data_IF_140407741100
#
_entry.id   IF_140407741100
#
_cell.length_a   1.000
_cell.length_b   1.000
_cell.length_c   1.000
_cell.angle_alpha   90.00
_cell.angle_beta   90.00
_cell.angle_gamma   90.00
#
_symmetry.space_group_name_H-M   'P 1'
#
loop_
_entity.id
_entity.type
_entity.pdbx_description
1 polymer ?
#
# COMPACT_ATOMS: atom_id res chain seq x y z
N UNK A 1 13.66 15.08 18.25
CA UNK A 1 13.26 15.46 16.38
C UNK A 1 11.82 16.06 17.03
N UNK A 2 10.96 16.81 16.53
CA UNK A 2 9.71 17.09 16.06
C UNK A 2 9.55 16.88 14.74
N UNK A 3 8.78 15.60 14.56
CA UNK A 3 8.39 15.54 13.14
C UNK A 3 6.87 15.21 13.00
N UNK A 4 6.14 15.78 12.14
CA UNK A 4 5.11 15.98 11.70
C UNK A 4 4.41 14.81 10.54
N UNK A 5 3.16 14.41 10.51
CA UNK A 5 2.90 13.93 9.58
C UNK A 5 1.67 14.71 9.42
N UNK A 6 0.99 14.71 7.68
CA UNK A 6 0.26 15.31 6.96
C UNK A 6 -0.80 14.18 6.59
N UNK A 7 -2.12 13.56 6.58
CA UNK A 7 -2.41 12.20 6.30
C UNK A 7 -4.15 12.58 6.05
N UNK A 8 -4.88 12.36 5.34
CA UNK A 8 -6.25 12.96 5.21
C UNK A 8 -7.12 12.33 6.49
N UNK A 9 -6.74 11.45 6.80
CA UNK A 9 -7.52 10.85 8.10
C UNK A 9 -6.81 9.62 8.52
N UNK A 10 -7.06 9.45 10.04
CA UNK A 10 -6.39 7.68 10.84
C UNK A 10 -7.12 6.97 11.07
N UNK A 11 -8.65 6.96 11.23
CA UNK A 11 -9.71 6.69 11.18
C UNK A 11 -10.33 5.59 10.41
N UNK A 12 -9.33 5.14 9.21
CA UNK A 12 -9.45 4.29 8.14
C UNK A 12 -8.27 2.71 8.45
N UNK A 13 -9.48 1.99 8.19
CA UNK A 13 -8.72 0.57 8.01
C UNK A 13 -7.71 0.24 6.99
N UNK A 14 -7.06 1.49 6.49
CA UNK A 14 -6.11 0.88 5.10
C UNK A 14 -4.96 0.81 5.95
N UNK A 15 -3.92 0.37 4.77
CA UNK A 15 -2.73 -0.36 4.33
C UNK A 15 -2.03 1.22 4.90
N UNK A 16 -1.85 2.33 4.45
CA UNK A 16 -1.12 3.47 4.59
C UNK A 16 -1.62 3.82 6.15
N UNK A 17 -2.35 3.75 6.97
CA UNK A 17 -2.79 4.35 8.14
C UNK A 17 -2.44 3.15 9.18
N UNK A 18 -1.89 2.25 8.67
CA UNK A 18 -1.28 1.11 9.44
C UNK A 18 -0.14 1.10 9.36
N UNK A 19 0.46 1.25 8.49
CA UNK A 19 2.53 1.50 8.60
C UNK A 19 2.48 3.33 9.10
N UNK A 20 1.50 3.75 8.78
CA UNK A 20 1.77 5.34 9.52
C UNK A 20 2.22 5.10 10.82
N UNK A 21 0.91 4.75 11.41
CA UNK A 21 0.70 4.21 12.85
C UNK A 21 1.88 3.27 13.88
N UNK A 22 2.42 2.33 12.99
CA UNK A 22 3.42 1.43 13.15
C UNK A 22 4.78 2.50 13.22
N UNK A 23 4.83 3.33 12.24
CA UNK A 23 6.45 3.71 12.00
C UNK A 23 6.10 4.90 13.35
N UNK A 24 4.97 5.57 13.13
CA UNK A 24 4.89 6.68 14.59
C UNK A 24 4.63 6.11 16.12
N UNK A 25 4.87 5.20 16.36
CA UNK A 25 5.01 4.37 17.52
C UNK A 25 6.60 4.13 17.94
N UNK A 26 7.30 3.81 16.81
CA UNK A 26 8.49 3.12 16.96
C UNK A 26 9.50 4.82 17.08
N UNK A 27 9.37 5.45 16.25
CA UNK A 27 9.72 6.90 16.66
C UNK A 27 9.38 7.39 17.81
N UNK A 28 8.32 7.67 18.66
CA UNK A 28 8.09 7.85 19.79
C UNK A 28 8.55 7.13 21.08
N UNK A 29 8.82 6.01 20.60
CA UNK A 29 9.30 4.85 21.83
C UNK A 29 10.77 5.51 21.75
N UNK A 30 11.31 5.82 20.59
CA UNK A 30 12.47 6.66 20.41
C UNK A 30 13.31 7.93 21.16
N UNK A 31 11.66 8.66 21.78
CA UNK A 31 11.92 9.81 21.96
C UNK A 31 11.56 10.87 21.33
N UNK A 32 11.14 10.60 20.27
CA UNK A 32 10.66 12.22 19.13
C UNK A 32 9.38 12.33 18.98
N UNK A 33 9.43 13.31 19.59
CA UNK A 33 8.30 14.48 19.39
C UNK A 33 6.87 14.36 18.09
N UNK A 34 6.29 13.25 18.24
CA UNK A 34 5.21 12.78 17.25
C UNK A 34 3.80 13.50 17.34
N UNK A 35 3.78 14.00 15.98
CA UNK A 35 2.39 14.91 15.40
C UNK A 35 1.44 14.62 14.26
N UNK A 36 0.44 14.46 14.29
CA UNK A 36 -0.41 14.13 13.38
C UNK A 36 -1.52 15.34 13.17
N UNK A 37 -1.34 15.97 11.69
CA UNK A 37 -2.17 16.46 11.14
C UNK A 37 -3.31 15.99 10.12
N UNK A 38 -4.25 15.78 10.22
CA UNK A 38 -5.53 15.68 9.77
C UNK A 38 -7.07 16.65 8.89
N UNK A 39 -6.80 16.52 7.89
CA UNK A 39 -8.23 17.21 7.16
C UNK A 39 -9.62 16.84 7.36
N UNK A 40 -10.16 15.32 7.36
CA UNK A 40 -11.28 14.51 7.27
C UNK A 40 -11.32 13.76 8.77
N UNK A 41 -10.37 14.06 9.43
CA UNK A 41 -10.80 12.90 10.74
C UNK A 41 -12.20 13.06 11.96
N UNK A 42 -12.65 13.96 11.07
CA UNK A 42 -14.21 14.25 11.61
C UNK A 42 -14.79 14.10 13.37
N UNK A 43 -13.82 14.30 14.17
CA UNK A 43 -14.06 13.42 15.36
C UNK A 43 -13.61 11.76 15.93
N UNK A 44 -13.32 11.16 14.74
CA UNK A 44 -13.53 9.49 14.87
C UNK A 44 -11.79 9.53 15.76
N UNK A 45 -12.08 8.45 16.29
CA UNK A 45 -10.66 7.79 17.24
C UNK A 45 -10.22 7.04 15.86
N UNK A 46 -8.38 7.31 15.73
CA UNK A 46 -7.66 6.26 15.19
C UNK A 46 -8.14 4.63 14.65
N UNK A 47 -8.36 4.07 13.57
CA UNK A 47 -8.35 2.75 13.58
C UNK A 47 -7.20 1.83 14.42
N UNK A 48 -6.31 2.15 13.97
CA UNK A 48 -4.74 1.37 14.67
C UNK A 48 -4.60 2.33 15.71
N UNK A 49 -4.04 1.73 17.09
CA UNK A 49 -3.23 1.84 17.84
C UNK A 49 -1.91 3.11 17.92
N UNK A 50 -2.11 4.00 18.45
CA UNK A 50 -1.19 4.93 18.25
C UNK A 50 -0.73 4.77 19.94
N UNK A 51 0.41 5.45 20.10
CA UNK A 51 1.35 5.79 21.45
C UNK A 51 0.65 6.69 22.09
N UNK A 52 0.67 7.10 23.61
CA UNK A 52 0.11 7.82 23.88
C UNK A 52 0.66 9.21 24.27
N UNK A 53 1.87 9.43 23.98
CA UNK A 53 2.55 11.00 23.23
C UNK A 53 2.12 11.47 21.80
N UNK A 54 1.99 10.57 21.05
CA UNK A 54 1.62 11.33 20.07
C UNK A 54 0.25 12.12 19.64
N UNK A 55 0.20 13.37 19.77
CA UNK A 55 -0.58 14.49 19.43
C UNK A 55 -1.36 14.50 18.22
N UNK A 56 -2.70 14.64 18.12
CA UNK A 56 -3.26 14.82 17.09
C UNK A 56 -3.98 15.87 16.89
N UNK A 57 -3.97 16.75 15.69
CA UNK A 57 -4.91 17.81 15.36
C UNK A 57 -5.66 17.82 13.59
N UNK A 58 -6.91 17.71 13.99
CA UNK A 58 -8.29 17.57 12.91
C UNK A 58 -8.10 19.50 12.39
N UNK A 59 -7.74 19.44 11.11
CA UNK A 59 -7.94 20.66 10.69
C UNK A 59 -9.46 21.11 10.11
N UNK A 60 -10.18 20.05 9.88
CA UNK A 60 -11.46 20.00 9.97
C UNK A 60 -11.72 20.82 8.32
N UNK A 61 -11.39 20.27 7.07
CA UNK A 61 -11.77 20.31 5.95
C UNK A 61 -12.58 20.27 5.29
N UNK A 62 -13.20 18.38 5.70
CA UNK A 62 -13.61 18.06 4.91
C UNK A 62 -13.76 17.80 3.57
N UNK A 63 -12.95 17.11 2.84
CA UNK A 63 -12.79 17.10 1.78
C UNK A 63 -13.66 16.13 0.87
N UNK A 64 -13.80 14.97 1.71
CA UNK A 64 -14.20 13.68 1.32
C UNK A 64 -16.10 14.13 1.36
N UNK A 65 -16.62 15.06 2.31
CA UNK A 65 -17.60 15.38 1.73
C UNK A 65 -18.51 16.23 0.67
N UNK A 66 -17.77 16.61 -0.61
CA UNK A 66 -17.48 16.47 -1.78
C UNK A 66 -17.77 15.35 -2.45
N UNK A 67 -17.21 14.20 -2.15
CA UNK A 67 -17.83 12.46 -2.26
C UNK A 67 -18.72 12.52 -2.49
N UNK A 68 -19.36 12.42 -4.26
CA UNK A 68 -20.38 12.15 -4.56
C UNK A 68 -21.54 13.73 -4.93
N UNK A 69 -21.03 14.83 -4.87
CA UNK A 69 -21.28 16.01 -5.13
C UNK A 69 -21.05 16.37 -6.97
N UNK A 70 -22.13 17.14 -7.73
CA UNK A 70 -21.77 17.48 -8.99
C UNK A 70 -20.59 18.32 -9.39
N UNK A 71 -20.74 17.83 -10.28
CA UNK A 71 -19.15 18.82 -11.01
C UNK A 71 -18.76 20.36 -10.99
N UNK A 72 -20.50 21.03 -10.79
CA UNK A 72 -20.19 22.44 -10.63
C UNK A 72 -19.89 22.49 -8.45
N UNK A 73 -20.20 21.83 -7.87
CA UNK A 73 -20.26 21.39 -6.71
C UNK A 73 -18.40 21.65 -6.42
N UNK A 74 -17.93 20.51 -6.97
CA UNK A 74 -16.27 20.26 -7.14
C UNK A 74 -15.65 21.46 -7.43
N UNK A 75 -15.71 22.17 -8.41
CA UNK A 75 -15.37 23.54 -8.98
C UNK A 75 -15.45 24.82 -7.85
N UNK A 76 -16.20 25.20 -7.12
CA UNK A 76 -16.46 25.64 -6.63
C UNK A 76 -16.09 25.59 -5.13
N UNK A 77 -16.43 24.78 -4.45
CA UNK A 77 -15.91 24.31 -2.88
C UNK A 77 -14.13 23.59 -2.65
N UNK A 78 -13.78 23.12 -3.85
CA UNK A 78 -12.54 22.50 -3.89
C UNK A 78 -11.53 23.53 -3.60
N UNK A 79 -11.53 24.93 -4.55
CA UNK A 79 -10.80 25.69 -4.05
C UNK A 79 -10.93 26.52 -2.54
N UNK A 80 -12.36 26.82 -2.25
CA UNK A 80 -12.45 27.20 -1.06
C UNK A 80 -11.26 26.65 0.12
N UNK A 81 -11.76 25.07 -0.24
CA UNK A 81 -11.38 24.13 0.82
C UNK A 81 -9.62 23.77 1.02
N UNK A 82 -9.24 24.04 -0.45
CA UNK A 82 -8.07 24.05 -0.51
C UNK A 82 -7.12 25.04 0.04
N UNK A 83 -7.91 27.11 0.01
CA UNK A 83 -7.37 27.76 0.29
C UNK A 83 -7.37 27.74 1.98
N UNK A 84 -8.23 27.01 2.41
CA UNK A 84 -8.39 26.87 3.64
C UNK A 84 -7.54 25.86 4.71
N UNK A 85 -7.34 25.30 4.05
CA UNK A 85 -6.13 23.92 4.47
C UNK A 85 -4.97 24.78 4.35
N UNK A 86 -4.58 25.50 3.24
CA UNK A 86 -3.31 26.01 3.33
C UNK A 86 -3.44 26.88 4.85
N UNK A 87 -4.40 27.73 4.43
CA UNK A 87 -4.11 28.87 6.09
C UNK A 87 -4.20 28.25 7.31
N UNK A 88 -4.93 27.07 7.28
CA UNK A 88 -5.04 26.26 8.62
C UNK A 88 -3.60 25.72 8.97
N UNK A 89 -3.38 24.80 8.08
CA UNK A 89 -1.42 24.06 7.97
C UNK A 89 -0.43 25.28 8.16
N UNK A 90 -0.95 26.16 7.48
CA UNK A 90 0.68 27.27 7.78
C UNK A 90 0.61 27.62 9.14
N UNK A 91 -0.68 28.51 9.99
CA UNK A 91 -0.71 28.80 11.06
C UNK A 91 -0.42 27.58 11.82
N UNK A 92 -0.71 26.52 11.87
CA UNK A 92 -0.68 25.40 12.49
C UNK A 92 1.38 25.23 12.62
N UNK A 93 1.68 25.07 11.92
CA UNK A 93 3.07 24.74 11.23
C UNK A 93 4.50 25.44 11.71
N UNK A 94 3.86 26.64 11.56
CA UNK A 94 4.30 28.07 12.36
C UNK A 94 4.47 28.45 13.92
N UNK A 95 3.47 27.79 14.74
CA UNK A 95 3.38 27.01 16.05
C UNK A 95 4.42 25.97 16.24
N UNK A 96 4.13 25.21 15.63
CA UNK A 96 4.64 24.06 15.93
C UNK A 96 6.37 23.92 15.81
N UNK A 97 6.71 24.46 15.44
CA UNK A 97 8.32 24.55 14.29
C UNK A 97 8.99 23.13 14.96
N UNK A 98 8.54 22.53 13.82
CA UNK A 98 8.36 21.10 13.84
C UNK A 98 10.02 21.09 13.00
N UNK A 99 11.12 20.30 13.04
CA UNK A 99 12.40 19.77 12.40
C UNK A 99 11.60 19.08 11.02
N UNK A 100 10.52 17.97 10.75
CA UNK A 100 10.64 17.78 9.68
C UNK A 100 8.73 17.40 9.47
N UNK A 101 8.21 18.09 8.45
CA UNK A 101 7.18 18.06 7.90
C UNK A 101 6.50 16.77 7.21
N UNK A 102 6.11 15.43 6.82
CA UNK A 102 5.44 14.78 5.99
C UNK A 102 4.64 14.92 5.48
N UNK A 103 4.61 15.09 3.69
CA UNK A 103 2.97 15.10 3.39
C UNK A 103 3.27 13.41 3.21
N UNK A 104 1.83 12.72 3.37
CA UNK A 104 1.83 11.36 2.92
C UNK A 104 0.72 11.19 1.34
N UNK A 105 1.40 12.40 0.70
CA UNK A 105 0.65 12.33 -0.89
C UNK A 105 -0.74 13.29 -0.38
N UNK A 106 -1.30 13.86 0.56
CA UNK A 106 -2.67 14.20 0.46
C UNK A 106 -3.12 15.49 -0.58
N UNK A 107 -3.51 16.44 -0.38
CA UNK A 107 -4.12 17.93 -0.90
C UNK A 107 -3.13 18.59 -0.34
N UNK A 108 -2.21 18.63 0.28
CA UNK A 108 -1.31 19.26 1.32
C UNK A 108 0.19 19.35 0.58
N UNK A 109 0.48 18.15 -0.42
CA UNK A 109 1.25 18.28 -1.76
C UNK A 109 2.02 19.33 -2.43
N UNK A 110 0.54 20.34 -3.27
CA UNK A 110 0.43 20.60 -3.74
C UNK A 110 1.55 22.07 -3.12
N UNK A 111 1.07 22.66 -1.99
CA UNK A 111 1.45 23.90 -1.64
C UNK A 111 2.43 23.72 -0.42
N UNK A 112 2.56 22.78 0.42
CA UNK A 112 3.50 22.36 1.67
C UNK A 112 4.75 22.88 1.68
N UNK A 113 5.58 22.79 0.32
CA UNK A 113 6.89 23.09 -0.27
C UNK A 113 6.99 24.63 0.28
N UNK A 114 5.82 25.39 -0.29
CA UNK A 114 5.77 26.89 -0.13
C UNK A 114 5.67 27.39 1.31
N UNK A 115 5.78 26.68 2.18
CA UNK A 115 5.67 27.15 3.90
C UNK A 115 6.38 27.17 4.38
N UNK A 116 7.10 28.32 4.77
CA UNK A 116 8.05 28.92 5.32
C UNK A 116 8.59 28.42 6.69
N UNK A 117 8.31 27.58 7.39
CA UNK A 117 8.13 27.42 9.04
C UNK A 117 9.44 26.75 9.73
N UNK A 118 10.31 27.00 8.96
CA UNK A 118 11.64 26.28 8.57
C UNK A 118 11.86 24.85 9.15
N UNK A 119 11.22 24.40 9.08
CA UNK A 119 11.20 22.50 8.84
C UNK A 119 11.34 22.09 7.41
N UNK A 120 11.90 20.66 7.69
CA UNK A 120 12.54 20.30 6.00
C UNK A 120 10.89 19.73 5.51
N UNK A 121 10.73 19.59 4.99
CA UNK A 121 9.22 19.06 3.64
C UNK A 121 10.24 17.84 3.32
N UNK A 122 9.08 16.69 3.64
CA UNK A 122 9.01 15.57 2.76
C UNK A 122 7.94 15.01 2.49
N UNK A 123 8.12 13.91 1.49
CA UNK A 123 6.68 13.50 0.37
C UNK A 123 7.26 12.06 0.35
N UNK A 124 6.31 11.23 1.39
CA UNK A 124 6.00 10.04 1.15
C UNK A 124 5.17 9.63 -0.06
N UNK A 125 5.04 8.64 -0.84
CA UNK A 125 4.27 8.30 -1.89
C UNK A 125 4.28 7.47 -2.19
N UNK A 126 3.21 6.56 -1.39
CA UNK A 126 2.26 5.34 -1.48
C UNK A 126 1.91 4.78 -2.47
N UNK A 127 1.93 5.00 -3.90
CA UNK A 127 1.14 4.68 -5.12
C UNK A 127 2.23 4.42 -5.98
N UNK A 128 1.57 3.56 -7.16
CA UNK A 128 2.85 3.59 -8.19
C UNK A 128 2.50 5.00 -9.03
N UNK A 129 3.69 5.84 -9.73
CA UNK A 129 3.70 7.06 -10.39
C UNK A 129 2.52 7.03 -11.78
N UNK A 130 2.17 5.67 -12.43
CA UNK A 130 1.66 5.93 -13.63
C UNK A 130 -0.08 5.10 -12.89
N UNK A 131 -0.44 4.94 -11.79
CA UNK A 131 -1.35 4.51 -11.36
C UNK A 131 -2.76 5.00 -11.94
N UNK A 132 -2.88 6.51 -11.88
CA UNK A 132 -4.18 6.88 -12.92
C UNK A 132 -4.09 6.41 -14.34
N UNK A 133 -3.12 6.40 -15.50
CA UNK A 133 -3.16 5.85 -16.60
C UNK A 133 -3.18 3.78 -16.76
N UNK A 134 -3.49 3.70 -15.65
CA UNK A 134 -3.78 1.78 -15.19
C UNK A 134 -5.21 2.09 -15.09
N UNK A 135 -6.15 3.07 -14.88
CA UNK A 135 -7.29 2.41 -14.42
C UNK A 135 -8.26 2.89 -16.45
N UNK A 136 -7.13 2.45 -17.20
CA UNK A 136 -8.06 1.94 -18.59
C UNK A 136 -8.66 2.92 -19.45
N UNK A 137 -8.85 4.51 -18.81
CA UNK A 137 -9.80 5.05 -18.85
C UNK A 137 -9.22 5.51 -20.98
N UNK A 138 -10.63 5.80 -21.80
CA UNK A 138 -9.98 6.28 -22.94
C UNK A 138 -10.29 7.59 -23.29
N UNK A 139 -10.02 8.32 -24.57
CA UNK A 139 -10.21 9.70 -25.01
C UNK A 139 -9.63 10.64 -24.16
N UNK A 140 -10.60 12.03 -24.26
CA UNK A 140 -10.24 12.82 -23.27
C UNK A 140 -9.76 12.52 -21.85
N UNK A 141 -10.11 11.60 -21.60
CA UNK A 141 -10.00 11.41 -20.00
C UNK A 141 -8.38 10.63 -19.82
N UNK A 142 -8.23 10.05 -20.46
CA UNK A 142 -6.71 9.24 -20.62
C UNK A 142 -5.77 10.88 -20.92
N UNK A 143 -5.75 11.80 -21.94
CA UNK A 143 -5.17 12.75 -21.80
C UNK A 143 -4.99 13.43 -20.69
N UNK A 144 -6.17 13.92 -19.56
CA UNK A 144 -6.35 14.21 -17.93
C UNK A 144 -5.61 13.97 -17.38
N UNK A 145 -5.91 12.45 -17.65
CA UNK A 145 -4.67 11.76 -16.49
C UNK A 145 -3.40 11.59 -16.79
N UNK A 146 -2.65 11.78 -18.34
CA UNK A 146 -1.09 12.34 -18.79
C UNK A 146 -1.24 13.09 -17.97
N UNK A 147 -1.59 14.37 -18.54
CA UNK A 147 -1.83 15.62 -17.44
C UNK A 147 -1.53 16.11 -16.29
N UNK A 148 -2.12 15.20 -14.96
CA UNK A 148 -2.37 15.34 -14.17
C UNK A 148 -1.25 14.41 -13.01
N UNK A 149 -0.26 12.89 -14.40
CA UNK A 149 0.67 12.80 -14.21
C UNK A 149 2.09 13.46 -13.82
N UNK A 150 2.01 14.26 -15.00
CA UNK A 150 3.04 15.51 -15.46
C UNK A 150 2.77 16.27 -14.42
N UNK A 151 1.83 17.01 -14.00
CA UNK A 151 1.73 17.69 -12.64
C UNK A 151 2.16 16.87 -11.24
N UNK A 152 2.24 15.78 -11.41
CA UNK A 152 2.81 15.15 -10.38
C UNK A 152 4.31 15.08 -10.23
N UNK A 153 4.85 15.16 -11.21
CA UNK A 153 6.49 15.39 -11.21
C UNK A 153 6.77 17.09 -11.02
N UNK A 154 6.11 17.76 -11.15
CA UNK A 154 5.83 19.11 -10.53
C UNK A 154 5.94 19.48 -9.54
N UNK A 155 4.75 18.62 -8.84
CA UNK A 155 4.56 18.59 -6.85
C UNK A 155 5.88 17.88 -6.61
N UNK A 156 6.97 16.91 -6.42
CA UNK A 156 7.49 16.34 -6.15
C UNK A 156 8.79 16.86 -6.29
N UNK A 157 8.84 17.91 -7.30
CA UNK A 157 10.71 18.09 -7.01
C UNK A 157 10.63 19.38 -5.91
N UNK A 158 10.14 19.99 -5.13
CA UNK A 158 10.57 21.43 -4.29
C UNK A 158 10.10 20.51 -3.00
N UNK A 159 9.75 19.36 -2.55
CA UNK A 159 10.47 18.64 -1.23
C UNK A 159 11.87 18.37 -1.31
N UNK A 160 12.47 18.78 0.02
CA UNK A 160 13.66 18.10 0.23
C UNK A 160 14.01 16.92 -0.01
N UNK A 161 13.24 16.38 0.44
CA UNK A 161 13.46 14.58 0.00
C UNK A 161 11.82 14.19 -0.74
N UNK A 162 11.73 13.25 -1.80
CA UNK A 162 10.88 12.23 -1.95
C UNK A 162 10.69 10.89 -1.89
N UNK A 163 10.62 10.68 -1.13
CA UNK A 163 10.18 8.96 -0.66
C UNK A 163 9.17 7.95 -1.70
N UNK A 164 9.86 7.23 -2.31
CA UNK A 164 9.03 6.15 -2.96
C UNK A 164 9.32 4.87 -2.48
N UNK A 165 8.23 4.04 -2.52
CA UNK A 165 8.49 2.42 -2.03
C UNK A 165 9.26 1.37 -2.73
N UNK A 166 9.36 1.13 -4.32
CA UNK A 166 10.24 0.40 -4.44
C UNK A 166 10.95 0.67 -5.75
N UNK A 167 12.19 -0.16 -6.13
CA UNK A 167 12.47 0.35 -7.44
C UNK A 167 12.70 0.54 -8.99
N UNK A 168 11.23 -0.43 -8.73
CA UNK A 168 10.63 -0.20 -10.01
C UNK A 168 9.85 1.39 -10.08
N UNK A 169 9.23 1.87 -9.16
CA UNK A 169 8.52 3.05 -9.41
C UNK A 169 9.93 4.32 -8.95
N UNK A 170 11.06 3.91 -8.75
CA UNK A 170 11.89 4.74 -8.80
C UNK A 170 12.32 4.85 -9.81
N UNK A 171 12.49 3.86 -10.34
CA UNK A 171 13.09 3.78 -12.13
C UNK A 171 12.05 4.52 -12.92
N UNK A 172 10.35 4.35 -12.60
CA UNK A 172 9.45 5.37 -13.45
C UNK A 172 9.68 6.80 -13.19
N UNK A 173 10.35 7.24 -12.17
CA UNK A 173 10.17 8.86 -11.89
C UNK A 173 11.24 9.23 -12.38
N UNK A 174 12.38 8.71 -12.61
CA UNK A 174 13.70 8.91 -13.14
C UNK A 174 14.28 9.68 -12.39
N UNK A 175 15.50 10.25 -12.91
CA UNK A 175 16.64 11.04 -12.03
C UNK A 175 15.94 12.34 -11.46
N UNK A 176 15.77 12.31 -10.10
CA UNK A 176 15.31 13.10 -9.27
C UNK A 176 16.16 13.37 -8.37
N UNK A 177 17.00 14.39 -7.59
CA UNK A 177 17.88 14.50 -7.08
C UNK A 177 17.45 13.92 -5.48
N UNK A 178 16.04 14.71 -5.23
CA UNK A 178 15.68 14.35 -4.22
C UNK A 178 14.75 12.72 -3.69
N UNK A 179 15.15 11.90 -4.85
CA UNK A 179 14.17 10.83 -4.48
C UNK A 179 14.99 9.97 -3.79
N UNK A 180 14.52 9.27 -2.95
CA UNK A 180 14.90 7.70 -2.15
C UNK A 180 13.52 6.55 -2.33
N UNK A 181 14.75 5.35 -2.30
CA UNK A 181 13.83 4.36 -2.00
C UNK A 181 13.73 3.97 -0.49
N UNK A 182 12.49 3.98 0.22
CA UNK A 182 12.49 3.42 1.66
C UNK A 182 10.94 2.78 1.70
N UNK A 183 11.42 1.33 1.40
CA UNK A 183 9.80 0.37 1.20
C UNK A 183 8.72 0.54 3.01
N UNK A 184 7.77 0.13 2.77
CA UNK A 184 7.05 -0.11 4.12
C UNK A 184 7.73 -1.14 4.89
N UNK A 185 7.62 -0.91 6.25
CA UNK A 185 7.78 -2.14 7.20
C UNK A 185 6.27 -2.86 7.01
N UNK A 186 7.41 -4.54 7.60
CA UNK A 186 6.37 -5.44 8.00
C UNK A 186 5.31 -4.89 8.96
N UNK A 187 4.03 -5.09 8.39
CA UNK A 187 3.01 -4.84 9.50
C UNK A 187 2.52 -5.50 10.40
N UNK A 188 3.01 -6.75 11.10
CA UNK A 188 3.46 -7.61 11.74
C UNK A 188 4.33 -8.59 11.70
N UNK A 189 4.55 -9.64 12.80
CA UNK A 189 5.96 -10.59 13.23
C UNK A 189 4.77 -11.61 13.26
N UNK A 190 5.39 -12.88 13.31
CA UNK A 190 4.70 -14.09 13.39
C UNK A 190 5.72 -15.06 13.84
N UNK A 191 5.53 -15.73 14.80
CA UNK A 191 6.58 -16.69 15.76
C UNK A 191 5.75 -18.62 14.75
N UNK A 192 4.58 -18.00 14.35
CA UNK A 192 4.40 -19.24 13.60
C UNK A 192 3.63 -19.01 12.41
N UNK A 193 4.96 -19.27 11.20
CA UNK A 193 4.12 -19.16 10.06
C UNK A 193 3.26 -20.54 9.75
N UNK A 194 2.74 -20.72 8.65
CA UNK A 194 2.33 -21.79 7.74
C UNK A 194 3.22 -22.73 8.00
N UNK A 195 3.19 -24.32 7.71
CA UNK A 195 4.09 -25.11 7.52
C UNK A 195 3.56 -25.79 6.19
N UNK A 196 2.90 -24.83 5.12
CA UNK A 196 2.42 -25.26 4.01
C UNK A 196 1.81 -26.82 3.47
N UNK A 197 1.35 -27.31 4.84
CA UNK A 197 0.59 -28.62 5.07
C UNK A 197 -1.25 -28.22 3.98
N UNK A 198 -1.31 -27.55 3.79
CA UNK A 198 -3.01 -27.00 4.41
C UNK A 198 -3.44 -27.16 2.58
N UNK A 199 -4.48 -27.92 2.22
CA UNK A 199 -4.64 -27.57 0.22
C UNK A 199 -5.29 -26.27 0.43
N UNK A 200 -5.08 -25.25 0.58
CA UNK A 200 -5.65 -23.68 0.66
C UNK A 200 -4.88 -22.82 -0.39
N UNK A 201 -5.58 -22.12 -1.15
CA UNK A 201 -4.81 -20.67 -1.88
C UNK A 201 -5.33 -19.51 -1.19
N UNK A 202 -4.69 -18.55 -1.23
CA UNK A 202 -5.32 -17.74 -0.60
C UNK A 202 -4.74 -16.38 -1.88
N UNK A 203 -5.77 -15.47 -1.28
CA UNK A 203 -5.54 -14.29 -2.21
C UNK A 203 -6.19 -12.87 -1.12
N UNK A 204 -5.91 -11.58 -0.94
CA UNK A 204 -6.34 -10.83 -0.08
C UNK A 204 -6.57 -9.23 -0.65
N UNK A 205 -7.63 -8.80 -0.67
CA UNK A 205 -7.46 -7.47 -1.04
C UNK A 205 -9.12 -6.42 -1.32
N UNK A 206 -9.28 -5.52 -2.07
CA UNK A 206 -10.11 -4.89 -1.65
C UNK A 206 -11.00 -5.41 -3.60
N UNK A 207 -12.46 -6.14 -3.20
CA UNK A 207 -12.95 -6.43 -4.39
C UNK A 207 -13.29 -5.25 -5.46
N UNK A 208 -12.26 -4.63 -6.08
CA UNK A 208 -12.44 -3.56 -7.03
C UNK A 208 -11.65 -4.19 -8.54
N UNK A 209 -11.49 -3.19 -9.44
CA UNK A 209 -10.71 -3.27 -10.56
C UNK A 209 -9.36 -3.82 -10.77
N UNK A 210 -8.64 -3.24 -9.45
CA UNK A 210 -7.12 -3.13 -9.00
C UNK A 210 -6.64 -4.43 -9.09
N UNK A 211 -7.72 -5.43 -8.44
CA UNK A 211 -7.26 -6.75 -7.78
C UNK A 211 -7.82 -8.14 -8.50
N UNK A 212 -8.61 -7.45 -9.57
CA UNK A 212 -8.57 -8.39 -10.69
C UNK A 212 -9.11 -9.94 -10.69
N UNK A 213 -9.89 -10.27 -9.22
CA UNK A 213 -10.47 -11.29 -8.88
C UNK A 213 -11.13 -12.17 -9.64
N UNK A 214 -11.87 -11.46 -10.17
CA UNK A 214 -12.46 -11.85 -11.57
C UNK A 214 -11.79 -12.99 -12.67
N UNK A 215 -10.14 -12.32 -13.39
CA UNK A 215 -9.79 -13.21 -13.48
C UNK A 215 -9.27 -14.77 -12.33
N UNK A 216 -9.06 -14.28 -11.20
CA UNK A 216 -7.90 -15.22 -10.72
C UNK A 216 -9.53 -16.28 -10.61
N UNK A 217 -10.92 -16.02 -10.35
CA UNK A 217 -12.04 -16.79 -10.43
C UNK A 217 -11.96 -18.02 -11.71
N UNK A 218 -11.46 -16.75 -13.15
CA UNK A 218 -11.46 -17.63 -13.99
C UNK A 218 -10.53 -19.03 -13.98
N UNK A 219 -9.09 -18.31 -13.62
CA UNK A 219 -7.99 -19.18 -13.55
C UNK A 219 -8.37 -20.38 -12.80
N UNK A 220 -8.88 -20.24 -11.59
CA UNK A 220 -9.48 -21.65 -10.78
C UNK A 220 -10.40 -22.51 -11.37
N UNK A 221 -11.03 -21.61 -11.84
CA UNK A 221 -11.93 -22.67 -12.32
C UNK A 221 -11.97 -23.65 -13.52
N UNK A 222 -10.57 -23.72 -13.96
CA UNK A 222 -9.64 -24.71 -15.04
C UNK A 222 -8.81 -25.24 -14.31
N UNK A 223 -8.42 -24.84 -12.95
CA UNK A 223 -7.39 -26.24 -12.14
C UNK A 223 -8.83 -26.70 -10.77
N UNK A 224 -9.93 -26.07 -10.84
CA UNK A 224 -10.31 -26.41 -9.52
C UNK A 224 -11.55 -28.06 -10.13
N UNK A 225 -11.64 -29.04 -10.84
CA UNK A 225 -11.79 -29.94 -12.00
C UNK A 225 -10.50 -31.00 -11.37
N UNK A 226 -9.17 -30.73 -11.41
CA UNK A 226 -8.52 -31.63 -10.98
C UNK A 226 -8.09 -31.34 -9.60
N UNK A 227 -7.93 -30.80 -9.37
CA UNK A 227 -7.53 -30.43 -7.45
C UNK A 227 -8.83 -30.48 -6.85
N UNK A 228 -9.82 -31.31 -6.67
CA UNK A 228 -11.13 -31.25 -5.91
C UNK A 228 -10.67 -31.31 -4.39
N UNK A 229 -9.56 -31.22 -3.75
CA UNK A 229 -9.28 -31.57 -2.15
C UNK A 229 -8.72 -29.93 -1.65
N UNK A 230 -8.24 -29.29 -3.05
CA UNK A 230 -7.77 -27.84 -2.88
C UNK A 230 -8.76 -26.76 -3.01
N UNK A 231 -8.65 -25.55 -2.09
CA UNK A 231 -9.93 -24.57 -1.86
C UNK A 231 -8.73 -23.23 -2.63
N UNK A 232 -9.52 -22.31 -2.89
CA UNK A 232 -9.15 -20.91 -2.86
C UNK A 232 -10.03 -20.59 -2.33
N UNK A 233 -9.35 -19.42 -1.14
CA UNK A 233 -9.95 -18.24 -0.61
C UNK A 233 -9.57 -16.74 -0.64
N UNK A 234 -10.68 -16.16 -1.05
CA UNK A 234 -10.28 -14.65 -1.54
C UNK A 234 -11.32 -13.73 0.02
N UNK A 235 -10.27 -12.86 0.66
CA UNK A 235 -10.65 -12.52 1.22
C UNK A 235 -10.86 -10.58 1.27
N UNK A 236 -11.95 -10.09 1.59
CA UNK A 236 -11.42 -8.43 1.64
C UNK A 236 -13.30 -8.15 1.45
N UNK A 237 -13.54 -6.89 0.94
CA UNK A 237 -15.05 -6.22 0.27
C UNK A 237 -14.22 -5.30 -0.67
N UNK A 238 -15.51 -5.06 -1.17
CA UNK A 238 -15.43 -3.42 -2.22
C UNK A 238 -16.99 -3.99 -3.07
N UNK A 239 -17.09 -2.95 -4.13
CA UNK A 239 -17.94 -2.75 -4.64
C UNK A 239 -18.42 -4.17 -5.72
N UNK A 240 -17.20 -5.05 -5.93
CA UNK A 240 -17.20 -5.70 -7.25
C UNK A 240 -17.56 -7.09 -6.33
N UNK A 241 -17.95 -7.20 -5.36
CA UNK A 241 -17.95 -8.72 -4.57
C UNK A 241 -18.92 -8.99 -5.21
N UNK A 242 -20.47 -8.38 -5.17
CA UNK A 242 -21.29 -9.05 -5.91
C UNK A 242 -21.54 -9.97 -7.12
N UNK A 243 -20.63 -8.85 -8.06
CA UNK A 243 -20.35 -9.37 -9.48
C UNK A 243 -19.26 -10.93 -9.02
N UNK A 244 -18.62 -10.62 -8.48
CA UNK A 244 -17.94 -11.89 -7.94
C UNK A 244 -18.64 -13.34 -7.92
N UNK A 245 -19.21 -12.57 -6.66
CA UNK A 245 -20.05 -13.78 -5.87
C UNK A 245 -21.25 -14.70 -7.62
N UNK A 246 -21.67 -13.89 -7.92
CA UNK A 246 -22.60 -14.22 -9.82
C UNK A 246 -21.35 -15.10 -10.51
N UNK A 247 -20.54 -14.47 -10.37
CA UNK A 247 -19.12 -15.04 -11.47
C UNK A 247 -19.21 -16.74 -10.84
N UNK A 248 -18.88 -16.99 -9.29
CA UNK A 248 -18.69 -18.25 -9.17
C UNK A 248 -19.81 -19.27 -9.12
N UNK A 249 -20.90 -18.31 -8.69
CA UNK A 249 -22.05 -19.12 -9.28
C UNK A 249 -22.54 -19.93 -10.31
N UNK A 250 -22.56 -18.61 -10.96
CA UNK A 250 -22.69 -18.80 -12.98
C UNK A 250 -21.45 -20.55 -13.33
N UNK A 251 -20.24 -20.19 -12.86
CA UNK A 251 -18.61 -21.09 -12.90
C UNK A 251 -19.74 -22.70 -12.32
N UNK A 252 -20.42 -22.78 -11.26
CA UNK A 252 -20.35 -23.70 -10.23
C UNK A 252 -19.36 -24.09 -9.22
N UNK A 253 -18.36 -23.03 -8.66
CA UNK A 253 -17.05 -23.83 -8.25
C UNK A 253 -17.92 -23.76 -6.62
N UNK A 254 -17.79 -24.88 -6.32
CA UNK A 254 -17.68 -25.23 -4.89
C UNK A 254 -16.90 -25.42 -4.65
N UNK A 255 -15.06 -25.32 -4.79
CA UNK A 255 -14.09 -25.15 -3.91
C UNK A 255 -13.42 -23.47 -3.64
N UNK A 256 -14.38 -22.90 -4.38
CA UNK A 256 -13.93 -21.64 -3.79
C UNK A 256 -14.83 -20.96 -2.56
N UNK A 257 -14.35 -19.59 -1.22
CA UNK A 257 -14.84 -18.88 -0.76
C UNK A 257 -14.56 -17.36 -0.49
N UNK A 258 -15.74 -16.53 -0.69
CA UNK A 258 -15.69 -15.31 -0.91
C UNK A 258 -15.77 -14.88 0.41
N UNK A 259 -14.67 -14.36 1.32
CA UNK A 259 -14.72 -14.18 2.40
C UNK A 259 -14.38 -12.30 2.87
N UNK A 260 -15.85 -12.24 3.70
CA UNK A 260 -15.37 -10.53 4.18
C UNK A 260 -14.39 -10.45 4.81
N UNK A 261 -13.84 -9.33 5.16
CA UNK A 261 -12.27 -9.05 5.73
C UNK A 261 -12.67 -8.72 7.52
N UNK A 262 -11.10 -9.89 7.77
CA UNK A 262 -11.23 -10.46 9.09
C UNK A 262 -10.02 -9.40 10.00
N UNK A 263 -10.28 -9.53 11.32
CA UNK A 263 -9.07 -9.00 12.22
C UNK A 263 -8.11 -10.16 12.22
N UNK A 264 -8.42 -11.25 12.51
CA UNK A 264 -7.72 -12.76 12.12
C UNK A 264 -6.77 -13.13 10.93
N UNK A 265 -6.36 -12.01 10.18
CA UNK A 265 -5.32 -12.06 9.15
C UNK A 265 -4.56 -12.99 9.08
N UNK A 266 -4.01 -13.20 10.60
CA UNK A 266 -2.62 -14.28 10.37
C UNK A 266 -3.05 -15.55 10.38
N UNK A 267 -4.48 -15.55 11.34
CA UNK A 267 -4.78 -17.11 10.78
C UNK A 267 -4.96 -18.15 9.72
N UNK A 268 -5.35 -16.90 8.42
CA UNK A 268 -5.94 -17.26 7.09
C UNK A 268 -4.55 -17.43 6.90
N UNK A 269 -3.49 -16.62 6.96
CA UNK A 269 -2.61 -17.01 6.11
C UNK A 269 -2.07 -18.44 6.41
N UNK A 270 -2.04 -18.79 7.86
CA UNK A 270 -1.39 -20.15 8.61
C UNK A 270 -2.04 -21.15 8.14
N UNK A 271 -3.24 -21.38 7.75
CA UNK A 271 -4.63 -21.93 6.86
C UNK A 271 -4.47 -21.55 5.44
N UNK A 272 -3.54 -21.40 5.08
CA UNK A 272 -3.15 -21.17 3.64
C UNK A 272 -1.48 -21.72 3.46
N UNK A 273 -1.58 -22.57 2.11
CA UNK A 273 -0.01 -23.12 1.16
C UNK A 273 0.37 -22.44 0.41
N UNK A 274 -0.36 -21.22 -0.62
CA UNK A 274 0.14 -20.66 -1.50
C UNK A 274 -0.35 -19.51 -1.07
N UNK A 275 0.07 -18.05 -1.89
CA UNK A 275 -0.77 -17.17 -1.99
C UNK A 275 -0.70 -16.64 -2.94
N UNK A 276 -1.70 -16.24 -3.71
CA UNK A 276 -1.64 -15.92 -5.01
C UNK A 276 -2.60 -14.29 -5.55
N UNK A 277 -1.98 -13.59 -6.14
CA UNK A 277 -2.33 -12.04 -7.01
C UNK A 277 -1.97 -11.81 -8.62
N UNK A 278 -3.46 -11.57 -8.44
CA UNK A 278 -3.69 -11.14 -10.33
C UNK A 278 -3.83 -9.78 -10.29
N UNK A 279 -3.28 -8.90 -9.55
CA UNK A 279 -3.38 -7.28 -9.38
C UNK A 279 -3.22 -6.80 -11.29
N UNK A 280 -3.95 -5.69 -11.18
CA UNK A 280 -3.45 -5.16 -12.48
C UNK A 280 -2.50 -3.99 -12.13
N UNK A 281 -2.09 -3.72 -10.88
CA UNK A 281 -1.33 -2.20 -10.59
C UNK A 281 -1.35 -2.34 -9.31
N UNK A 282 -0.32 -2.43 -8.52
CA UNK A 282 0.38 -2.00 -7.04
C UNK A 282 1.08 -0.63 -6.96
N UNK A 283 1.47 -0.29 -5.67
CA UNK A 283 2.40 0.41 -5.16
C UNK A 283 3.33 -0.64 -4.80
N UNK A 284 3.63 -0.94 -3.44
CA UNK A 284 4.17 -1.78 -2.61
C UNK A 284 3.05 -2.73 -2.15
N UNK A 285 2.83 -3.82 -2.37
CA UNK A 285 1.67 -4.61 -2.00
C UNK A 285 2.32 -5.86 -0.70
N UNK A 286 1.85 -4.76 0.18
CA UNK A 286 2.00 -5.60 1.37
C UNK A 286 1.54 -7.07 1.79
N UNK A 287 0.28 -7.47 1.04
CA UNK A 287 -0.26 -8.82 1.06
C UNK A 287 1.12 -9.46 0.96
N UNK A 288 1.86 -9.49 -0.12
CA UNK A 288 2.81 -10.28 -0.46
C UNK A 288 4.11 -10.70 0.26
N UNK A 289 4.37 -9.44 1.04
CA UNK A 289 5.52 -9.27 1.93
C UNK A 289 4.93 -9.83 3.46
N UNK A 290 3.22 -9.46 3.54
CA UNK A 290 2.57 -10.27 4.72
C UNK A 290 2.77 -11.93 4.06
N UNK A 291 2.77 -12.33 2.99
CA UNK A 291 2.47 -14.18 2.53
C UNK A 291 4.20 -14.42 3.06
N UNK A 292 5.08 -13.62 2.25
CA UNK A 292 6.10 -13.93 2.93
C UNK A 292 6.46 -14.30 4.35
N UNK A 293 5.99 -13.04 5.08
CA UNK A 293 6.41 -13.10 6.61
C UNK A 293 5.75 -14.36 7.39
N UNK A 294 4.59 -14.55 6.54
CA UNK A 294 3.70 -15.82 7.02
C UNK A 294 4.56 -17.43 6.23
N UNK A 295 5.30 -17.29 5.64
CA UNK A 295 6.43 -18.17 5.17
C UNK A 295 5.18 -19.20 3.78
N UNK A 296 4.57 -18.74 2.91
CA UNK A 296 4.10 -18.74 1.84
C UNK A 296 5.22 -18.44 0.80
N UNK A 297 4.90 -19.39 -0.18
CA UNK A 297 5.07 -19.35 -1.77
C UNK A 297 3.90 -18.42 -2.18
N UNK A 298 4.49 -17.20 -3.16
CA UNK A 298 3.82 -16.19 -3.87
C UNK A 298 4.04 -16.78 -5.26
N UNK A 299 2.59 -16.95 -6.09
CA UNK A 299 2.49 -17.04 -7.52
C UNK A 299 1.43 -15.57 -7.77
N UNK A 300 2.21 -14.58 -8.48
CA UNK A 300 2.25 -13.66 -8.87
C UNK A 300 2.04 -13.65 -10.26
N UNK A 301 1.39 -12.40 -10.93
CA UNK A 301 1.58 -11.44 -11.84
C UNK A 301 2.50 -10.05 -11.82
N UNK A 302 3.81 -10.01 -12.32
CA UNK A 302 4.65 -9.07 -12.63
C UNK A 302 3.84 -8.11 -13.04
N UNK A 303 2.59 -7.35 -12.49
CA UNK A 303 2.13 -6.30 -12.88
C UNK A 303 3.20 -4.58 -12.19
N UNK A 304 2.69 -3.69 -12.94
CA UNK A 304 3.21 -2.48 -12.54
C UNK A 304 2.71 -2.05 -11.30
N UNK A 305 3.62 -1.85 -10.02
CA UNK A 305 5.01 -1.75 -9.44
C UNK A 305 5.26 -3.00 -7.83
N UNK A 306 5.80 -2.97 -8.14
CA UNK A 306 5.79 -3.79 -6.66
C UNK A 306 6.34 -5.23 -6.88
N UNK A 307 5.81 -6.37 -7.42
CA UNK A 307 6.07 -7.81 -7.38
C UNK A 307 7.69 -7.83 -7.78
N UNK A 308 8.15 -7.20 -8.66
CA UNK A 308 9.67 -7.38 -9.00
C UNK A 308 9.92 -6.92 -7.94
N UNK A 309 9.75 -6.49 -7.06
CA UNK A 309 10.92 -5.50 -5.95
C UNK A 309 10.92 -7.05 -4.28
N UNK A 310 9.38 -7.72 -4.66
CA UNK A 310 8.77 -8.46 -3.77
C UNK A 310 9.36 -9.71 -3.94
N UNK A 311 9.47 -10.64 -5.01
CA UNK A 311 9.63 -11.75 -5.50
C UNK A 311 10.57 -12.08 -6.02
N UNK A 312 11.19 -12.90 -5.51
CA UNK A 312 12.88 -13.87 -6.22
C UNK A 312 12.14 -14.51 -7.41
N UNK A 313 11.97 -14.46 -8.58
CA UNK A 313 11.49 -15.74 -9.16
C UNK A 313 12.04 -17.28 -9.10
N UNK A 314 11.50 -18.30 -9.08
CA UNK A 314 11.55 -19.31 -8.53
C UNK A 314 12.64 -19.76 -7.21
N UNK A 315 12.44 -18.56 -6.48
CA UNK A 315 13.30 -18.69 -5.12
C UNK A 315 12.59 -18.90 -4.15
N UNK A 316 11.54 -17.82 -4.30
CA UNK A 316 10.33 -17.31 -2.75
C UNK A 316 8.92 -17.26 -3.42
N UNK A 317 8.97 -17.74 -4.90
CA UNK A 317 7.92 -17.93 -5.56
C UNK A 317 8.06 -17.68 -6.97
N UNK A 318 6.31 -17.61 -7.69
CA UNK A 318 6.18 -17.55 -9.32
C UNK A 318 6.02 -16.24 -9.83
N UNK A 319 6.68 -15.67 -10.49
CA UNK A 319 6.56 -14.44 -11.13
C UNK A 319 6.53 -14.37 -12.44
N UNK A 320 4.91 -14.18 -13.10
CA UNK A 320 4.72 -13.90 -14.12
C UNK A 320 4.87 -13.42 -15.13
N UNK A 321 4.70 -12.70 -16.55
CA UNK A 321 4.61 -11.82 -16.86
C UNK A 321 3.03 -11.65 -16.79
N UNK A 322 2.70 -9.98 -17.19
CA UNK A 322 1.00 -9.54 -17.33
C UNK A 322 0.46 -10.37 -18.33
N UNK A 323 -0.45 -11.30 -18.71
CA UNK A 323 -1.47 -12.33 -19.59
C UNK A 323 -0.74 -13.44 -20.04
N UNK A 324 0.20 -14.13 -19.17
CA UNK A 324 0.70 -15.42 -18.96
C UNK A 324 -0.37 -16.20 -18.12
N UNK A 325 -1.71 -16.78 -18.69
CA UNK A 325 -2.59 -17.16 -17.98
C UNK A 325 -2.14 -18.26 -17.99
N UNK A 326 -1.45 -19.18 -18.40
CA UNK A 326 -0.87 -20.48 -19.13
C UNK A 326 -0.21 -20.84 -18.17
N UNK A 327 1.32 -20.01 -17.65
CA UNK A 327 2.05 -19.67 -16.88
C UNK A 327 1.83 -19.57 -15.37
N UNK A 328 1.19 -18.92 -15.16
CA UNK A 328 0.42 -18.79 -14.05
C UNK A 328 -0.46 -20.02 -13.35
N UNK A 329 -1.35 -20.44 -14.04
CA UNK A 329 -1.80 -22.19 -13.88
C UNK A 329 -0.72 -23.24 -14.09
N UNK A 330 0.23 -22.98 -14.53
CA UNK A 330 1.47 -24.37 -14.37
C UNK A 330 2.07 -24.03 -13.39
N UNK A 331 2.54 -22.83 -12.50
CA UNK A 331 2.91 -22.29 -11.23
C UNK A 331 2.39 -23.08 -10.18
N UNK A 332 1.02 -22.44 -10.02
CA UNK A 332 -0.18 -23.00 -9.37
C UNK A 332 -0.14 -24.53 -9.18
N UNK A 333 -0.04 -25.29 -10.07
CA UNK A 333 -0.57 -26.65 -10.13
C UNK A 333 0.70 -27.63 -9.77
N UNK A 334 2.05 -26.80 -10.19
CA UNK A 334 3.48 -27.62 -9.74
C UNK A 334 3.70 -26.96 -8.21
N UNK A 335 2.98 -25.97 -7.48
CA UNK A 335 3.20 -25.81 -5.71
C UNK A 335 1.88 -26.46 -5.20
N UNK A 336 0.49 -26.92 -5.97
CA UNK A 336 -0.39 -27.94 -5.47
C UNK A 336 0.38 -29.26 -5.69
N UNK A 337 1.23 -29.87 -6.33
CA UNK A 337 1.74 -31.02 -7.05
C UNK A 337 2.82 -31.35 -5.57
N UNK A 338 3.49 -30.14 -5.03
CA UNK A 338 4.49 -30.78 -3.76
C UNK A 338 4.56 -29.94 -2.69
N UNK A 339 4.74 -30.67 -2.02
CA UNK A 339 4.67 -29.92 -0.40
C UNK A 339 6.11 -29.60 -0.17
N UNK A 340 7.02 -30.61 -1.06
CA UNK A 340 8.69 -30.12 -0.81
C UNK A 340 8.36 -28.58 -1.23
N UNK A 341 8.30 -28.68 -2.60
CA UNK A 341 7.98 -27.37 -2.98
C UNK A 341 7.39 -26.00 -2.51
N UNK A 342 6.32 -26.38 -1.87
CA UNK A 342 6.10 -25.16 -1.12
C UNK A 342 6.68 -24.61 0.23
N UNK A 343 7.22 -25.86 1.16
CA UNK A 343 7.63 -25.54 2.35
C UNK A 343 8.91 -25.33 1.79
N UNK A 344 9.80 -25.19 0.62
CA UNK A 344 11.23 -24.77 0.11
C UNK A 344 11.25 -23.47 0.31
N UNK A 345 9.96 -23.12 -0.84
CA UNK A 345 9.58 -21.89 -1.07
C UNK A 345 9.21 -20.97 -0.24
N UNK A 346 8.72 -21.21 0.69
CA UNK A 346 8.10 -20.78 1.70
C UNK A 346 9.01 -20.32 2.83
N UNK A 347 9.89 -21.29 3.15
CA UNK A 347 11.53 -20.99 4.14
C UNK A 347 12.01 -19.71 3.51
N UNK A 348 12.17 -20.03 1.67
CA UNK A 348 12.87 -18.83 1.35
C UNK A 348 12.10 -17.30 1.70
N UNK A 349 10.78 -17.33 1.13
CA UNK A 349 9.95 -16.18 1.51
C UNK A 349 10.18 -15.92 2.77
N UNK A 350 10.38 -16.31 4.08
CA UNK A 350 10.33 -15.98 5.15
C UNK A 350 11.67 -15.11 5.45
N UNK A 351 12.61 -15.64 4.60
CA UNK A 351 14.06 -14.75 4.75
C UNK A 351 13.67 -13.60 4.21
N UNK A 352 13.20 -13.94 3.05
CA UNK A 352 13.45 -12.77 2.33
C UNK A 352 12.42 -11.46 2.95
N UNK A 353 11.34 -11.98 3.81
CA UNK A 353 10.33 -10.73 4.61
C UNK A 353 11.55 -9.95 5.56
N UNK A 354 12.60 -10.70 5.71
CA UNK A 354 13.31 -10.02 6.52
C UNK A 354 13.92 -8.44 6.48
N UNK A 355 14.23 -8.27 5.15
CA UNK A 355 14.64 -7.01 4.75
C UNK A 355 13.45 -6.16 4.97
N UNK A 356 12.31 -6.31 4.86
CA UNK A 356 11.19 -5.41 5.50
C UNK A 356 11.28 -5.16 6.91
N UNK A 357 11.98 -5.63 7.97
CA UNK A 357 11.94 -5.61 9.21
C UNK A 357 11.80 -4.07 9.35
N UNK A 358 10.52 -3.69 10.99
CA UNK A 358 10.67 -2.61 10.77
C UNK A 358 11.79 -1.68 11.31
N UNK A 359 12.64 -2.26 12.36
CA UNK A 359 13.69 -1.67 12.91
C UNK A 359 14.76 -1.54 11.50
N UNK A 360 15.16 -2.65 10.65
CA UNK A 360 15.61 -1.94 9.15
C UNK A 360 15.00 -0.71 8.32
N UNK A 361 14.02 -1.03 8.26
CA UNK A 361 13.39 0.14 7.52
C UNK A 361 13.68 1.48 8.46
N UNK A 362 13.41 1.11 9.44
CA UNK A 362 13.27 2.89 10.53
C UNK A 362 14.74 3.08 10.37
N UNK A 363 15.66 2.56 10.24
CA UNK A 363 17.14 3.13 10.47
C UNK A 363 17.35 4.32 9.18
N UNK A 364 16.71 3.04 8.16
CA UNK A 364 16.65 3.81 6.56
C UNK A 364 16.20 5.74 6.85
N UNK A 365 15.20 5.72 7.54
CA UNK A 365 14.02 7.10 7.64
C UNK A 365 14.83 7.99 8.90
N UNK A 366 15.56 7.34 10.01
CA UNK A 366 16.31 8.00 11.09
C UNK A 366 17.56 8.67 10.03
N UNK A 367 18.37 7.92 9.29
CA UNK A 367 19.18 8.47 8.07
C UNK A 367 19.27 9.09 7.32
N UNK A 368 18.04 9.42 6.71
CA UNK A 368 17.31 10.45 6.17
C UNK A 368 16.78 11.74 7.52
N UNK A 369 16.11 11.53 8.19
CA UNK A 369 15.93 12.35 8.97
C UNK A 369 17.03 13.24 9.45
N UNK A 370 18.43 12.91 9.82
CA UNK A 370 19.78 13.24 9.89
C UNK A 370 20.34 13.52 8.99
N UNK A 371 20.14 13.13 7.90
CA UNK A 371 20.80 13.66 6.96
C UNK A 371 19.95 15.20 6.54
N UNK A 372 19.31 15.33 6.42
CA UNK A 372 18.37 16.90 6.55
C UNK A 372 18.73 17.62 7.24
N UNK A 373 18.24 17.13 8.64
CA UNK A 373 18.64 18.03 9.83
C UNK A 373 20.27 19.01 9.73
N UNK A 374 20.73 18.20 9.40
CA UNK A 374 22.22 18.22 9.48
C UNK A 374 22.66 19.18 8.26
N UNK A 375 22.56 18.82 7.38
CA UNK A 375 22.16 19.83 5.99
C UNK A 375 22.25 21.09 6.03
N UNK A 376 21.96 21.95 7.00
CA UNK A 376 21.65 23.15 7.10
C UNK A 376 22.39 23.71 8.42
N UNK A 377 23.10 23.34 9.00
CA UNK A 377 24.73 23.51 9.83
C UNK A 377 25.64 23.89 8.67
N UNK A 378 25.57 23.44 7.56
CA UNK A 378 26.75 23.79 6.44
C UNK A 378 26.56 24.86 5.51
#
# INVERSE_FOLDING_TARGET
MKIVYCIPATCNSGGMERVLARKANYLAELGHELIFITTDQRGRPPFFELHPSIVSYDLGIDYDANNGSGLLSKLTQYPRKHRLHRQRLTELLLKLKADIVISMFGDDASFLPSIKDGSHKVLEYHFAKYKRLQYGRRGLWRLIDQLRTKGDERTVRPFDSFVVLTEEDAAAWGALPNLRVIPNPLPFYSDSPSDCSAHQLLAMGRYDEQKHFDLLIDLWAQLAPEYPDWRLVITGDGKLRPKHTAQVERLGLKSIELMRPTHQVQELYRASSIYTMTSRYEGLPMVLIEAQQMGLPIVSFACPCGPRDVITDGVDGYLLEVGDHAGFIQALRRLMDSEAERQRMGAAARIASERYDLEHIMKSWLALFDELVHSKQS
#
